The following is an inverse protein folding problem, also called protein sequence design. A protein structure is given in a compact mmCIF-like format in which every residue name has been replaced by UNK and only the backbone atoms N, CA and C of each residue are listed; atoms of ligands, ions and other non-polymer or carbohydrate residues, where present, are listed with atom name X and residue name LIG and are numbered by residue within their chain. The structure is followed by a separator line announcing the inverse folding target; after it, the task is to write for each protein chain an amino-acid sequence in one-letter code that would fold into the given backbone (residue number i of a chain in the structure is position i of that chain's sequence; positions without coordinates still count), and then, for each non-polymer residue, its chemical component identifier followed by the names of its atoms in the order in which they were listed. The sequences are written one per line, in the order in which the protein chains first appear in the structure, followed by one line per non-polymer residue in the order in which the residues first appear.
data_IF_934097160827
#
_entry.id   IF_934097160827
#
_cell.length_a   1.000
_cell.length_b   1.000
_cell.length_c   1.000
_cell.angle_alpha   90.00
_cell.angle_beta   90.00
_cell.angle_gamma   90.00
#
_symmetry.space_group_name_H-M   'P 1'
#
loop_
_entity.id
_entity.type
_entity.pdbx_description
1 polymer ?
#
# COMPACT_ATOMS: atom_id res chain seq x y z
N UNK A 1 7.19 19.43 -21.44
CA UNK A 1 6.15 18.65 -20.23
C UNK A 1 5.61 16.75 -20.31
N UNK A 2 6.56 15.86 -20.14
CA UNK A 2 7.01 14.38 -20.63
C UNK A 2 5.45 13.80 -20.17
N UNK A 3 4.00 13.66 -20.62
CA UNK A 3 3.04 13.10 -21.00
C UNK A 3 3.35 11.41 -20.52
N UNK A 4 3.87 11.11 -18.83
CA UNK A 4 3.98 9.95 -18.42
C UNK A 4 2.70 8.77 -19.57
N UNK A 5 2.57 8.05 -20.06
CA UNK A 5 1.78 7.32 -20.76
C UNK A 5 2.09 6.34 -19.45
N UNK A 6 0.87 6.16 -18.31
CA UNK A 6 1.36 5.27 -17.17
C UNK A 6 0.80 3.94 -17.62
N UNK A 7 0.30 3.86 -18.90
CA UNK A 7 -0.96 2.42 -19.31
C UNK A 7 0.29 1.42 -19.49
N UNK A 8 2.16 1.74 -19.78
CA UNK A 8 2.92 1.14 -19.94
C UNK A 8 4.01 0.84 -19.06
N UNK A 9 4.25 1.86 -18.56
CA UNK A 9 5.41 2.02 -17.40
C UNK A 9 5.58 1.42 -16.55
N UNK A 10 4.33 0.51 -15.87
CA UNK A 10 4.41 -0.52 -15.14
C UNK A 10 4.16 -1.82 -15.01
N UNK A 11 4.66 -2.83 -15.98
CA UNK A 11 4.04 -3.54 -16.93
C UNK A 11 3.82 -5.20 -15.47
N UNK A 12 5.09 -4.97 -14.85
CA UNK A 12 5.02 -6.09 -13.86
C UNK A 12 6.26 -5.91 -12.67
N UNK A 13 6.03 -5.99 -11.54
CA UNK A 13 7.17 -6.10 -10.93
C UNK A 13 8.10 -7.26 -10.62
N UNK A 14 9.22 -7.17 -10.31
CA UNK A 14 9.95 -8.67 -10.60
C UNK A 14 9.54 -9.23 -9.69
N UNK A 15 9.60 -9.33 -8.65
CA UNK A 15 8.63 -9.89 -7.46
C UNK A 15 6.98 -9.21 -6.51
N UNK A 16 6.27 -10.03 -6.75
CA UNK A 16 4.65 -9.45 -6.15
C UNK A 16 4.64 -10.41 -5.34
N UNK A 17 4.06 -9.67 -4.22
CA UNK A 17 3.84 -10.36 -2.81
C UNK A 17 2.18 -10.21 -2.61
N UNK A 18 1.27 -10.79 -2.26
CA UNK A 18 0.12 -10.22 -2.34
C UNK A 18 -0.31 -11.19 -0.88
N UNK A 19 -0.98 -10.51 0.24
CA UNK A 19 -1.94 -11.00 1.30
C UNK A 19 -0.49 -12.36 1.77
N UNK A 20 0.73 -12.05 1.65
CA UNK A 20 1.78 -13.10 1.79
C UNK A 20 2.15 -12.70 3.50
N UNK A 21 2.77 -13.48 4.22
CA UNK A 21 3.57 -13.58 5.84
C UNK A 21 4.71 -14.10 5.90
N UNK A 22 5.71 -13.21 7.07
CA UNK A 22 7.08 -13.76 7.47
C UNK A 22 7.72 -14.00 5.88
N UNK A 23 7.98 -13.21 5.08
CA UNK A 23 9.03 -13.11 3.98
C UNK A 23 10.20 -13.12 4.45
N UNK A 24 10.93 -13.30 3.63
CA UNK A 24 13.04 -13.22 3.93
C UNK A 24 13.25 -13.24 2.63
N UNK A 25 13.92 -12.03 2.40
CA UNK A 25 14.19 -12.29 0.79
C UNK A 25 15.90 -11.87 1.19
N UNK A 26 16.62 -12.86 0.79
CA UNK A 26 18.34 -12.57 1.52
C UNK A 26 18.90 -12.95 0.01
N UNK A 27 20.43 -11.77 -0.14
CA UNK A 27 20.89 -12.25 -1.32
C UNK A 27 20.39 -12.32 -2.81
N UNK A 28 19.28 -11.35 -3.34
CA UNK A 28 19.10 -10.93 -4.37
C UNK A 28 19.51 -10.01 -5.20
N UNK A 29 19.81 -10.76 -6.32
CA UNK A 29 19.93 -9.22 -7.59
C UNK A 29 18.92 -9.13 -8.65
N UNK A 30 18.71 -8.16 -8.63
CA UNK A 30 17.72 -7.67 -9.68
C UNK A 30 18.67 -6.59 -10.23
N UNK A 31 18.71 -6.78 -12.06
CA UNK A 31 19.59 -5.95 -12.55
C UNK A 31 18.51 -4.82 -13.90
N UNK A 32 17.28 -5.60 -13.90
CA UNK A 32 16.41 -4.87 -14.59
C UNK A 32 14.58 -5.45 -14.35
N UNK A 33 13.68 -4.51 -14.16
CA UNK A 33 12.22 -4.79 -13.92
C UNK A 33 11.70 -4.12 -15.03
N UNK A 34 10.76 -4.34 -15.81
CA UNK A 34 9.42 -3.26 -16.38
C UNK A 34 8.51 -2.99 -15.25
N UNK A 35 8.46 -2.50 -14.17
CA UNK A 35 7.87 -1.72 -13.21
C UNK A 35 9.11 -1.88 -11.75
N UNK A 36 8.16 -2.29 -10.81
CA UNK A 36 9.12 -2.55 -9.59
C UNK A 36 9.81 -3.62 -9.47
N UNK A 37 10.82 -3.29 -8.29
CA UNK A 37 11.71 -4.09 -7.84
C UNK A 37 11.08 -5.50 -7.29
N UNK A 38 10.85 -4.68 -5.64
CA UNK A 38 9.60 -5.77 -5.22
C UNK A 38 8.60 -4.99 -4.71
N UNK A 39 7.33 -5.83 -4.82
CA UNK A 39 5.86 -5.26 -4.53
C UNK A 39 5.50 -5.86 -3.18
N UNK A 40 5.14 -5.30 -2.29
CA UNK A 40 4.51 -5.62 -1.38
C UNK A 40 3.20 -5.47 -1.32
N UNK A 41 2.26 -6.01 -1.25
CA UNK A 41 0.48 -5.75 -1.17
C UNK A 41 -0.07 -6.44 -0.09
N UNK A 42 -0.27 -5.82 1.40
CA UNK A 42 -1.13 -6.33 2.35
C UNK A 42 -0.29 -7.41 2.84
N UNK A 43 0.48 -7.56 2.81
CA UNK A 43 1.60 -8.62 3.79
C UNK A 43 2.18 -8.41 4.81
N UNK A 44 2.63 -9.12 5.29
CA UNK A 44 2.80 -9.15 6.82
C UNK A 44 4.34 -9.57 7.56
N UNK A 45 5.25 -8.57 8.15
CA UNK A 45 6.43 -8.85 8.55
C UNK A 45 7.25 -9.51 7.48
N UNK A 46 7.86 -8.37 6.83
CA UNK A 46 8.54 -8.36 5.65
C UNK A 46 10.48 -8.18 5.88
N UNK A 47 11.40 -8.84 5.49
CA UNK A 47 13.09 -8.43 5.58
C UNK A 47 13.53 -8.65 3.83
N UNK A 48 13.79 -7.56 4.04
CA UNK A 48 14.79 -7.90 2.39
C UNK A 48 16.54 -7.95 2.94
N UNK A 49 17.64 -8.59 3.04
CA UNK A 49 18.44 -8.74 3.51
C UNK A 49 19.61 -8.86 2.33
N UNK A 50 20.80 -7.92 2.42
CA UNK A 50 22.16 -8.61 1.59
C UNK A 50 22.12 -8.13 -0.06
N UNK A 51 20.85 -7.05 -0.16
CA UNK A 51 19.84 -7.61 -1.40
C UNK A 51 20.02 -6.66 -2.38
N UNK A 52 20.28 -6.50 -3.72
CA UNK A 52 20.32 -5.38 -4.48
C UNK A 52 19.77 -5.12 -5.85
N UNK A 53 19.35 -3.71 -5.87
CA UNK A 53 18.31 -3.54 -7.59
C UNK A 53 20.04 -2.88 -8.19
N UNK A 54 20.18 -3.13 -8.86
CA UNK A 54 21.50 -2.49 -9.76
C UNK A 54 21.68 -3.18 -11.24
N UNK A 55 22.22 -2.04 -12.08
CA UNK A 55 22.70 -2.53 -13.69
C UNK A 55 24.08 -3.77 -13.53
N UNK A 56 23.73 -4.48 -14.47
CA UNK A 56 25.04 -5.23 -14.65
C UNK A 56 25.96 -4.46 -14.87
N UNK A 57 27.55 -5.26 -14.33
CA UNK A 57 28.22 -4.46 -15.06
C UNK A 57 28.59 -4.31 -16.33
N UNK A 58 29.47 -3.33 -17.33
CA UNK A 58 29.87 -3.45 -18.67
C UNK A 58 28.45 -2.98 -19.52
N UNK A 59 27.12 -2.75 -18.85
CA UNK A 59 25.97 -2.49 -20.02
C UNK A 59 25.68 -1.38 -20.08
N UNK A 60 24.84 -1.10 -21.30
CA UNK A 60 24.79 0.23 -21.72
C UNK A 60 23.35 0.82 -21.42
N UNK A 61 22.86 -0.02 -20.03
CA UNK A 61 21.67 0.04 -19.90
C UNK A 61 22.08 1.43 -18.74
N UNK A 62 20.74 2.05 -18.80
CA UNK A 62 20.94 3.55 -17.58
C UNK A 62 19.64 3.37 -16.51
N UNK A 63 18.75 2.12 -16.76
CA UNK A 63 17.48 2.36 -15.61
C UNK A 63 17.73 0.58 -15.61
N UNK A 64 17.30 0.48 -14.10
CA UNK A 64 17.17 -1.10 -13.79
C UNK A 64 15.89 -1.50 -13.24
N UNK A 65 14.68 -0.27 -12.66
CA UNK A 65 13.50 -0.62 -12.70
C UNK A 65 12.71 0.43 -13.31
N UNK A 66 11.77 0.21 -13.99
CA UNK A 66 10.77 1.60 -14.01
C UNK A 66 9.86 2.68 -13.27
N UNK A 67 10.17 1.65 -12.19
CA UNK A 67 8.95 2.08 -11.00
C UNK A 67 10.03 2.10 -9.89
N UNK A 68 9.60 1.98 -8.87
CA UNK A 68 9.96 2.10 -7.37
C UNK A 68 10.94 0.78 -7.10
N UNK A 69 12.52 0.70 -6.33
CA UNK A 69 12.77 -0.28 -5.96
C UNK A 69 12.09 -1.53 -5.19
N UNK A 70 11.77 -0.90 -4.36
CA UNK A 70 11.16 -1.17 -3.13
C UNK A 70 9.73 -0.65 -3.06
N UNK A 71 8.17 -1.28 -2.49
CA UNK A 71 7.12 -0.65 -2.55
C UNK A 71 6.39 -1.45 -1.89
N UNK A 72 5.69 -0.81 -0.49
CA UNK A 72 5.20 -1.31 0.48
C UNK A 72 3.79 -0.83 0.67
N UNK A 73 2.63 -1.62 -0.19
CA UNK A 73 1.51 -0.88 0.28
C UNK A 73 0.84 -1.58 0.96
N UNK A 74 0.16 -0.79 2.17
CA UNK A 74 -1.17 -1.62 3.18
C UNK A 74 -0.48 -2.87 3.82
N UNK A 75 0.83 -2.64 4.09
CA UNK A 75 1.61 -3.71 4.80
C UNK A 75 1.32 -3.95 6.25
N UNK A 76 1.78 -4.95 7.22
CA UNK A 76 1.38 -4.69 8.78
C UNK A 76 2.77 -5.28 9.16
N UNK A 77 2.94 -5.34 10.52
CA UNK A 77 4.11 -6.18 11.52
C UNK A 77 5.45 -4.99 11.01
N UNK A 78 6.76 -6.21 11.33
CA UNK A 78 7.88 -5.43 11.07
C UNK A 78 8.46 -5.22 9.12
N UNK A 79 8.96 -4.64 9.21
CA UNK A 79 9.56 -4.12 7.22
C UNK A 79 11.00 -3.73 8.08
N UNK A 80 11.85 -4.73 7.91
CA UNK A 80 13.32 -4.53 7.76
C UNK A 80 13.94 -4.33 5.93
N UNK A 81 14.71 -3.63 6.09
CA UNK A 81 15.69 -3.96 5.07
C UNK A 81 17.21 -3.32 5.13
N UNK A 82 17.91 -4.46 5.23
CA UNK A 82 19.44 -4.29 5.88
C UNK A 82 20.34 -4.60 4.35
N UNK A 83 21.57 -4.00 4.31
CA UNK A 83 22.64 -4.40 4.20
C UNK A 83 21.90 -4.36 2.17
N UNK A 84 21.38 -3.39 1.71
CA UNK A 84 20.91 -3.17 0.83
C UNK A 84 21.49 -2.32 -0.41
N UNK A 85 20.97 -2.58 -1.49
CA UNK A 85 21.74 -1.21 -2.66
C UNK A 85 20.31 -0.84 -3.37
N UNK A 86 20.01 0.14 -3.92
CA UNK A 86 19.05 -0.06 -4.82
C UNK A 86 19.34 1.50 -5.77
N UNK A 87 19.67 1.22 -6.97
CA UNK A 87 20.27 2.34 -7.50
C UNK A 87 19.47 2.42 -9.20
N UNK A 88 19.35 4.09 -10.32
CA UNK A 88 19.12 3.85 -11.14
C UNK A 88 17.57 3.12 -11.69
N UNK A 89 16.75 3.34 -10.49
CA UNK A 89 15.50 2.85 -10.42
C UNK A 89 14.88 4.58 -11.06
N UNK A 90 13.75 4.86 -11.80
CA UNK A 90 12.85 5.68 -12.28
C UNK A 90 11.81 6.68 -11.18
N UNK A 91 12.27 6.04 -10.61
CA UNK A 91 11.00 6.35 -9.28
C UNK A 91 11.54 6.17 -7.24
N UNK A 92 11.09 5.88 -6.65
CA UNK A 92 11.62 5.67 -5.10
C UNK A 92 12.19 4.77 -5.11
N UNK A 93 13.48 4.85 -4.51
CA UNK A 93 14.50 3.82 -3.44
C UNK A 93 13.12 2.66 -2.64
N UNK A 94 12.77 3.49 -2.24
CA UNK A 94 12.00 2.81 -1.23
C UNK A 94 10.36 3.40 -1.27
N UNK A 95 9.27 2.73 -1.04
CA UNK A 95 8.18 3.56 -0.80
C UNK A 95 7.20 2.89 0.17
N UNK A 96 6.62 3.75 1.23
CA UNK A 96 5.94 2.53 2.63
C UNK A 96 4.84 3.60 2.73
N UNK A 97 3.80 2.82 2.02
CA UNK A 97 2.27 3.89 2.44
C UNK A 97 1.10 2.65 2.63
N UNK A 98 0.12 3.85 3.28
CA UNK A 98 -0.95 3.00 3.74
C UNK A 98 -2.21 3.46 2.59
N UNK A 99 -2.99 2.24 2.62
CA UNK A 99 -4.25 2.95 1.48
C UNK A 99 -5.42 4.00 2.23
N UNK A 100 -5.93 4.77 1.54
CA UNK A 100 -7.40 5.77 2.28
C UNK A 100 -8.19 5.35 1.44
N UNK A 101 -9.32 5.45 1.80
CA UNK A 101 -10.61 5.49 1.29
C UNK A 101 -11.31 6.22 1.46
N UNK A 102 -12.33 6.83 0.78
CA UNK A 102 -13.44 8.05 0.98
C UNK A 102 -14.66 7.64 0.84
N UNK A 103 -15.42 8.10 1.88
CA UNK A 103 -16.80 7.89 2.42
C UNK A 103 -17.34 8.36 1.33
N UNK A 104 -18.27 7.38 0.59
CA UNK A 104 -19.66 7.71 -0.62
C UNK A 104 -20.83 7.86 0.40
N UNK A 105 -20.94 7.22 0.99
CA UNK A 105 -22.66 7.39 1.92
C UNK A 105 -22.36 6.82 2.99
N UNK A 106 -23.05 8.07 4.34
CA UNK A 106 -23.35 7.21 5.58
C UNK A 106 -24.41 6.40 4.81
N UNK A 107 -24.43 4.90 5.30
CA UNK A 107 -25.82 3.46 5.16
C UNK A 107 -26.75 3.82 6.96
N UNK A 108 -26.56 3.72 7.88
CA UNK A 108 -27.18 4.15 9.07
C UNK A 108 -25.91 4.67 10.41
N UNK A 109 -26.24 4.39 11.25
CA UNK A 109 -25.50 4.61 12.53
C UNK A 109 -23.92 3.40 12.59
N UNK A 110 -24.10 2.57 11.92
CA UNK A 110 -23.01 1.92 11.60
C UNK A 110 -22.29 1.45 10.96
N UNK A 111 -22.77 1.87 9.65
CA UNK A 111 -22.83 1.26 8.56
C UNK A 111 -22.24 2.60 7.48
N UNK A 112 -20.80 2.07 6.83
CA UNK A 112 -20.64 3.07 5.45
C UNK A 112 -20.52 2.18 4.50
N UNK A 113 -20.50 3.21 2.71
CA UNK A 113 -20.35 2.78 1.64
C UNK A 113 -18.89 3.79 1.29
N UNK A 114 -18.01 3.00 1.62
CA UNK A 114 -16.73 3.71 0.91
C UNK A 114 -16.05 3.57 -0.19
N UNK A 115 -15.34 3.99 -1.02
CA UNK A 115 -15.32 4.29 -2.60
C UNK A 115 -13.25 4.39 -2.48
N UNK A 116 -12.66 3.48 -3.59
CA UNK A 116 -11.17 3.61 -3.68
C UNK A 116 -10.95 4.65 -4.84
N UNK A 117 -10.45 5.55 -4.76
CA UNK A 117 -10.46 6.80 -5.66
C UNK A 117 -9.32 6.78 -6.73
N UNK A 118 -7.98 6.02 -6.50
CA UNK A 118 -6.93 5.94 -7.29
C UNK A 118 -6.95 4.54 -8.26
N UNK A 119 -6.81 4.50 -9.69
CA UNK A 119 -7.59 3.61 -10.52
C UNK A 119 -6.75 2.31 -10.13
N UNK A 120 -5.27 2.49 -9.25
CA UNK A 120 -3.90 1.21 -9.38
C UNK A 120 -4.68 0.42 -7.57
N UNK A 121 -6.15 1.43 -6.85
CA UNK A 121 -6.74 1.01 -6.01
C UNK A 121 -7.35 0.17 -6.24
N UNK A 122 -8.03 0.04 -7.60
CA UNK A 122 -9.38 -0.61 -7.89
C UNK A 122 -9.23 -1.63 -7.47
N UNK A 123 -10.13 -2.88 -7.08
CA UNK A 123 -10.28 -4.11 -6.42
C UNK A 123 -9.11 -4.55 -4.92
N UNK A 124 -8.69 -3.89 -4.50
CA UNK A 124 -8.11 -3.38 -3.68
C UNK A 124 -8.76 -3.39 -2.21
N UNK A 125 -8.20 -4.86 -1.31
CA UNK A 125 -8.67 -5.55 -0.48
C UNK A 125 -8.50 -4.54 0.54
N UNK A 126 -8.85 -3.27 0.98
CA UNK A 126 -8.72 -2.29 2.50
C UNK A 126 -8.87 -2.37 3.50
N UNK A 127 -9.78 -3.53 3.81
CA UNK A 127 -10.11 -3.79 5.29
C UNK A 127 -10.65 -5.27 5.40
N UNK A 128 -10.64 -5.81 6.73
CA UNK A 128 -11.41 -6.92 7.05
C UNK A 128 -12.05 -7.32 8.42
N UNK A 129 -12.82 -8.03 8.44
CA UNK A 129 -13.18 -7.98 9.98
C UNK A 129 -12.27 -8.02 11.25
N UNK A 130 -12.39 -7.23 12.07
CA UNK A 130 -11.57 -7.19 13.35
C UNK A 130 -10.38 -6.06 13.10
N UNK A 131 -10.29 -5.58 11.78
CA UNK A 131 -9.20 -4.08 11.53
C UNK A 131 -9.87 -2.90 12.63
N UNK A 132 -8.35 -2.55 12.67
CA UNK A 132 -8.98 -1.05 13.17
C UNK A 132 -9.20 -0.04 12.40
N UNK A 133 -9.97 1.20 12.49
CA UNK A 133 -10.05 2.04 11.02
C UNK A 133 -9.77 3.34 11.72
N UNK A 134 -8.91 4.34 11.59
CA UNK A 134 -8.92 5.97 11.89
C UNK A 134 -10.08 6.63 10.95
N UNK A 135 -11.01 7.71 11.53
CA UNK A 135 -11.91 8.45 11.02
C UNK A 135 -11.17 9.75 11.08
N UNK A 136 -11.08 10.34 9.56
CA UNK A 136 -10.25 11.45 9.26
C UNK A 136 -11.47 12.27 8.76
N UNK A 137 -11.96 13.18 9.58
CA UNK A 137 -13.18 14.59 9.30
C UNK A 137 -12.55 14.99 8.88
N UNK A 138 -13.48 15.75 7.79
CA UNK A 138 -12.71 17.32 7.05
C UNK A 138 -13.91 18.34 7.89
N UNK A 139 -12.96 19.61 8.38
CA UNK A 139 -11.43 19.97 7.96
C UNK A 139 -10.27 19.77 8.06
N UNK A 140 -10.25 18.96 9.52
CA UNK A 140 -9.23 17.93 9.93
C UNK A 140 -8.45 17.12 9.79
N UNK A 141 -7.15 17.36 9.07
CA UNK A 141 -6.36 16.22 8.56
C UNK A 141 -6.26 15.36 9.67
N UNK A 142 -6.15 15.44 10.93
CA UNK A 142 -5.68 14.62 11.89
C UNK A 142 -6.78 13.12 12.08
N UNK A 143 -6.12 11.82 12.54
CA UNK A 143 -6.47 11.24 12.60
C UNK A 143 -7.16 10.97 13.57
N UNK A 144 -9.25 10.59 14.06
CA UNK A 144 -10.05 10.91 14.55
C UNK A 144 -10.10 9.92 15.60
N UNK A 145 -11.27 9.10 15.95
CA UNK A 145 -12.08 8.21 16.51
C UNK A 145 -11.16 7.00 15.80
N UNK A 146 -10.87 5.58 16.62
CA UNK A 146 -11.19 5.00 16.20
C UNK A 146 -12.36 3.42 16.15
N UNK A 147 -12.80 2.85 15.34
CA UNK A 147 -13.46 1.60 15.23
C UNK A 147 -13.17 0.96 14.90
N UNK A 148 -13.44 -0.52 15.05
CA UNK A 148 -13.13 -1.73 14.79
C UNK A 148 -14.57 -2.14 13.73
N UNK A 149 -13.76 -3.15 12.60
CA UNK A 149 -15.01 -3.07 11.48
C UNK A 149 -15.64 -4.79 11.97
N UNK A 150 -16.65 -4.46 11.61
CA UNK A 150 -17.32 -5.95 12.38
C UNK A 150 -17.57 -6.66 10.84
N UNK A 151 -18.00 -5.99 10.00
CA UNK A 151 -18.35 -6.64 8.56
C UNK A 151 -17.74 -5.71 7.45
N UNK A 152 -17.04 -6.49 6.20
CA UNK A 152 -17.24 -6.22 4.83
C UNK A 152 -17.42 -6.88 4.35
N UNK A 153 -18.37 -5.95 3.36
CA UNK A 153 -19.08 -6.40 1.91
C UNK A 153 -18.20 -5.53 0.34
N UNK A 154 -17.52 -6.17 -0.33
CA UNK A 154 -17.29 -5.63 -1.48
C UNK A 154 -18.01 -5.20 -2.38
N UNK A 155 -18.65 -4.14 -2.73
CA UNK A 155 -20.34 -4.04 -3.56
C UNK A 155 -19.13 -4.06 -5.40
N UNK A 156 -18.47 -3.84 -5.76
CA UNK A 156 -17.25 -4.12 -6.67
C UNK A 156 -16.16 -3.72 -6.92
N UNK A 157 -15.40 -3.14 -7.76
CA UNK A 157 -13.63 -3.21 -7.46
C UNK A 157 -13.30 -1.60 -6.49
N UNK A 158 -14.80 -0.58 -6.92
CA UNK A 158 -14.43 0.38 -6.38
C UNK A 158 -15.02 0.39 -5.02
N UNK A 159 -16.13 0.20 -4.92
CA UNK A 159 -17.22 0.17 -3.64
C UNK A 159 -16.95 -0.71 -2.47
N UNK A 160 -16.83 -0.44 -1.05
CA UNK A 160 -16.94 -0.94 -0.28
C UNK A 160 -17.85 -0.86 0.94
N UNK A 161 -18.53 -1.79 1.45
CA UNK A 161 -19.63 -1.71 2.22
C UNK A 161 -18.48 -1.28 3.70
N UNK A 162 -18.75 -0.95 4.63
CA UNK A 162 -18.11 -1.06 6.10
C UNK A 162 -18.89 -1.20 6.97
N UNK A 163 -19.56 -1.85 7.88
CA UNK A 163 -19.52 -2.05 9.46
C UNK A 163 -18.96 -1.91 10.86
N UNK A 164 -19.35 -1.74 11.25
CA UNK A 164 -18.47 -1.38 12.28
C UNK A 164 -19.20 -1.45 13.77
N UNK A 165 -18.24 -1.92 14.82
CA UNK A 165 -18.46 -2.53 16.25
C UNK A 165 -18.92 -1.83 16.78
N UNK A 166 -19.02 -0.63 17.00
CA UNK A 166 -20.11 0.72 17.79
C UNK A 166 -20.41 1.62 16.75
N UNK A 167 -21.21 2.68 16.98
CA UNK A 167 -21.69 3.91 16.28
C UNK A 167 -20.51 4.59 15.49
N UNK A 168 -20.93 5.18 14.58
CA UNK A 168 -19.88 6.03 13.76
C UNK A 168 -19.61 7.16 14.62
N UNK A 169 -18.70 7.96 14.03
CA UNK A 169 -17.94 9.06 14.87
C UNK A 169 -19.12 10.71 14.12
N UNK A 170 -19.77 11.34 15.17
CA UNK A 170 -20.87 12.21 14.73
C UNK A 170 -20.03 13.20 13.98
N UNK A 171 -20.99 13.47 12.60
CA UNK A 171 -20.52 14.48 11.88
C UNK A 171 -19.36 13.49 10.62
N UNK A 172 -19.86 12.64 10.73
CA UNK A 172 -19.07 11.49 9.23
C UNK A 172 -19.94 11.83 8.34
N UNK A 173 -19.43 11.79 7.11
CA UNK A 173 -20.24 12.90 5.58
C UNK A 173 -19.15 12.06 4.59
N UNK A 174 -20.27 12.66 3.81
CA UNK A 174 -19.21 12.05 2.21
C UNK A 174 -18.24 12.70 2.17
N UNK A 175 -17.26 11.98 1.51
CA UNK A 175 -15.56 12.78 1.52
C UNK A 175 -14.90 12.75 2.54
N UNK A 176 -15.41 12.19 3.70
CA UNK A 176 -14.42 12.28 4.35
C UNK A 176 -13.65 10.75 4.56
N UNK A 177 -12.32 10.51 5.28
CA UNK A 177 -11.14 9.81 4.56
C UNK A 177 -11.48 8.89 5.89
N UNK A 178 -11.30 7.26 5.17
CA UNK A 178 -10.88 6.19 6.30
C UNK A 178 -9.74 5.38 6.00
N UNK A 179 -8.60 5.33 6.94
CA UNK A 179 -7.26 4.77 7.16
C UNK A 179 -6.97 3.90 7.87
N UNK A 180 -6.91 2.76 7.43
CA UNK A 180 -6.74 1.53 7.84
C UNK A 180 -5.53 1.39 8.88
N UNK A 181 -5.44 1.37 10.43
CA UNK A 181 -4.69 1.46 11.24
C UNK A 181 -4.13 0.20 11.38
N UNK A 182 -5.04 -0.81 11.34
CA UNK A 182 -3.97 -2.20 11.87
C UNK A 182 -3.25 -2.87 10.96
N UNK A 183 -3.31 -2.19 9.08
CA UNK A 183 -2.26 -1.93 8.47
C UNK A 183 -1.18 -1.01 8.35
N UNK A 184 -0.62 -0.75 9.73
CA UNK A 184 0.43 0.45 9.41
C UNK A 184 1.87 -0.33 10.25
N UNK A 185 2.41 -0.61 9.47
CA UNK A 185 3.45 -1.15 10.06
C UNK A 185 5.03 -0.63 10.16
N UNK A 186 5.62 -0.38 11.33
CA UNK A 186 7.32 -0.51 12.07
C UNK A 186 7.87 -0.51 10.51
N UNK A 187 8.96 0.30 10.50
CA UNK A 187 9.39 0.43 9.25
C UNK A 187 10.90 0.75 9.41
N UNK A 188 11.95 -0.23 8.92
CA UNK A 188 13.41 0.06 9.66
C UNK A 188 14.25 -0.08 8.71
N UNK A 189 15.36 0.51 8.12
CA UNK A 189 15.97 0.95 7.18
C UNK A 189 17.56 1.03 7.35
N UNK A 190 18.94 0.03 7.38
CA UNK A 190 20.11 0.08 8.24
C UNK A 190 20.61 -0.37 6.85
N UNK A 191 22.51 -0.56 7.22
CA UNK A 191 23.49 -1.08 6.27
C UNK A 191 24.17 0.33 6.02
#
# INVERSE_FOLDING_TARGET
MYKRQREHDRYAPAFDFKECKNICLDSITIHHALGMGFLFERSENMQILNSQIVLPKHTQRVISTTADATHFVNCKGDILIENCRFENMLDDGTNVHGTYVEVDEVIDDYTVRVSLKHFEQLGFKFAERGDDIWFIIHPSPQRGEVNTVSRVFTLNERFIQLSFAKPLPAGLKRGDILENKTWNPTFTMRG
#
